data_IF_302236041584
#
_entry.id   IF_302236041584
#
_cell.length_a   1.000
_cell.length_b   1.000
_cell.length_c   1.000
_cell.angle_alpha   90.00
_cell.angle_beta   90.00
_cell.angle_gamma   90.00
#
_symmetry.space_group_name_H-M   'P 1'
#
loop_
_entity.id
_entity.type
_entity.pdbx_description
1 polymer ?
#
# COMPACT_ATOMS: atom_id res chain seq x y z
N UNK A 1 1.69 1.50 15.07
CA UNK A 1 2.16 0.16 15.93
C UNK A 1 2.87 0.09 14.84
N UNK A 2 4.78 0.52 14.59
CA UNK A 2 5.15 -0.21 13.76
C UNK A 2 5.76 -1.35 13.75
N UNK A 3 5.51 -2.19 15.05
CA UNK A 3 6.04 -3.97 15.07
C UNK A 3 4.81 -4.56 14.24
N UNK A 4 3.60 -4.34 14.67
CA UNK A 4 3.12 -5.21 13.06
C UNK A 4 3.55 -5.11 11.79
N UNK A 5 4.00 -4.03 11.22
CA UNK A 5 4.94 -4.39 9.67
C UNK A 5 5.79 -4.77 9.90
N UNK A 6 6.43 -5.10 10.74
CA UNK A 6 7.76 -5.57 10.74
C UNK A 6 7.32 -7.26 11.00
N UNK A 7 6.41 -7.80 11.67
CA UNK A 7 5.66 -8.93 11.55
C UNK A 7 5.28 -9.74 10.26
N UNK A 8 4.27 -8.45 9.23
CA UNK A 8 3.98 -8.85 8.13
C UNK A 8 5.00 -9.06 7.56
N UNK A 9 6.20 -8.01 6.88
CA UNK A 9 7.42 -8.10 6.15
C UNK A 9 8.17 -9.09 6.51
N UNK A 10 7.98 -9.80 7.87
CA UNK A 10 8.85 -10.82 8.81
C UNK A 10 8.42 -12.41 7.58
N UNK A 11 6.78 -11.98 7.80
CA UNK A 11 6.04 -13.68 7.22
C UNK A 11 6.15 -13.64 5.28
N UNK A 12 6.33 -12.53 5.14
CA UNK A 12 6.20 -12.07 3.70
C UNK A 12 7.57 -12.86 2.85
N UNK A 13 8.87 -13.28 3.80
CA UNK A 13 9.97 -13.69 3.37
C UNK A 13 10.61 -13.11 2.20
N UNK A 14 10.37 -11.96 1.90
CA UNK A 14 10.98 -10.91 0.57
C UNK A 14 12.59 -11.34 0.19
N UNK A 15 12.72 -11.50 -0.58
CA UNK A 15 14.10 -12.00 -0.53
C UNK A 15 14.76 -10.47 -0.48
N UNK A 16 16.36 -10.34 0.21
CA UNK A 16 17.18 -9.15 0.23
C UNK A 16 16.89 -8.94 -1.56
N UNK A 17 17.20 -7.40 -2.05
CA UNK A 17 17.16 -7.28 -3.45
C UNK A 17 16.27 -7.00 -4.24
N UNK A 18 15.05 -7.31 -3.63
CA UNK A 18 13.84 -7.90 -4.57
C UNK A 18 13.46 -6.13 -4.82
N UNK A 19 12.94 -5.71 -5.87
CA UNK A 19 12.17 -4.89 -5.88
C UNK A 19 10.72 -4.95 -5.92
N UNK A 20 10.28 -5.01 -4.89
CA UNK A 20 8.56 -5.24 -4.88
C UNK A 20 7.43 -4.29 -3.86
N UNK A 21 6.28 -3.81 -4.44
CA UNK A 21 5.59 -3.16 -3.42
C UNK A 21 4.68 -4.33 -2.86
N UNK A 22 4.13 -3.48 -1.78
CA UNK A 22 2.75 -4.16 -1.11
C UNK A 22 1.25 -4.08 -1.32
N UNK A 23 0.84 -5.13 -2.15
CA UNK A 23 -0.79 -4.60 -2.49
C UNK A 23 -1.82 -5.09 -1.20
N UNK A 24 -2.11 -3.89 -0.33
CA UNK A 24 -2.43 -3.74 0.44
C UNK A 24 -3.95 -4.18 1.32
N UNK A 25 -5.03 -4.06 0.32
CA UNK A 25 -6.11 -4.55 1.07
C UNK A 25 -6.56 -5.23 -0.52
N UNK A 26 -7.89 -5.78 -0.47
CA UNK A 26 -8.62 -6.76 -1.99
C UNK A 26 -9.80 -5.89 -2.16
N UNK A 27 -9.38 -4.13 -2.48
CA UNK A 27 -10.32 -3.55 -2.83
C UNK A 27 -9.81 -3.02 -4.46
N UNK A 28 -10.57 -2.75 -5.45
CA UNK A 28 -10.06 -2.17 -6.65
C UNK A 28 -8.67 -2.63 -7.18
N UNK A 29 -7.57 -1.48 -7.22
CA UNK A 29 -6.35 -2.11 -7.62
C UNK A 29 -5.25 -2.67 -6.36
N UNK A 30 -5.97 -2.82 -5.50
CA UNK A 30 -5.49 -3.27 -4.19
C UNK A 30 -4.33 -2.49 -3.85
N UNK A 31 -3.91 -1.28 -3.59
CA UNK A 31 -3.13 -0.64 -3.27
C UNK A 31 -3.08 1.13 -2.66
N UNK A 32 -4.46 1.02 -1.91
CA UNK A 32 -4.91 2.44 -1.29
C UNK A 32 -3.84 3.25 -0.40
N UNK A 33 -3.84 4.39 -0.62
CA UNK A 33 -2.87 5.57 -0.12
C UNK A 33 -2.78 5.58 1.57
N UNK A 34 -4.27 4.78 2.04
CA UNK A 34 -3.77 4.86 3.63
C UNK A 34 -2.17 4.29 4.31
N UNK A 35 -1.54 3.47 3.42
CA UNK A 35 -0.48 2.97 3.24
C UNK A 35 0.18 2.27 2.39
N UNK A 36 0.98 2.74 1.96
CA UNK A 36 1.89 2.34 0.75
C UNK A 36 3.02 2.08 0.84
N UNK A 37 3.66 0.60 1.18
CA UNK A 37 5.04 -0.08 0.94
C UNK A 37 5.16 -0.63 -0.10
N UNK A 38 7.18 -0.13 -0.13
CA UNK A 38 7.83 -0.88 -1.25
C UNK A 38 8.92 -0.74 -0.59
N UNK A 39 9.56 -1.57 -0.86
CA UNK A 39 10.99 -1.73 -1.19
C UNK A 39 11.92 -0.37 -1.54
N UNK A 40 13.49 -0.49 -0.82
CA UNK A 40 14.12 0.87 -1.29
C UNK A 40 14.61 0.39 -2.64
N UNK A 41 14.51 -0.65 -2.93
CA UNK A 41 14.83 -1.25 -4.80
C UNK A 41 13.86 -0.83 -5.37
N UNK A 42 12.73 -1.64 -5.22
CA UNK A 42 11.42 -0.70 -5.80
C UNK A 42 11.55 0.92 -6.28
N UNK A 43 11.93 1.88 -4.95
CA UNK A 43 11.95 3.04 -5.42
C UNK A 43 13.49 3.49 -6.22
N UNK A 44 14.35 2.84 -5.62
CA UNK A 44 15.32 3.43 -6.40
C UNK A 44 14.99 2.94 -8.06
N UNK A 45 14.89 1.58 -8.56
CA UNK A 45 14.27 1.62 -9.61
C UNK A 45 13.10 2.32 -10.41
N UNK A 46 12.43 3.00 -9.04
CA UNK A 46 11.28 3.98 -9.84
C UNK A 46 11.88 5.77 -10.51
N UNK A 47 13.17 6.00 -9.27
CA UNK A 47 13.81 7.42 -9.60
C UNK A 47 14.54 7.11 -10.74
N UNK A 48 15.30 6.13 -11.21
CA UNK A 48 15.48 5.80 -12.30
C UNK A 48 14.85 5.85 -13.76
N UNK A 49 13.78 5.45 -13.39
CA UNK A 49 12.67 5.00 -14.88
C UNK A 49 11.29 6.36 -14.60
N UNK A 50 11.41 7.16 -13.85
CA UNK A 50 10.31 7.94 -13.36
C UNK A 50 9.52 8.82 -14.76
N UNK A 51 10.83 8.93 -15.85
CA UNK A 51 10.34 9.38 -17.12
C UNK A 51 9.46 8.76 -17.95
N UNK A 52 9.25 7.65 -17.29
CA UNK A 52 8.53 6.66 -18.50
C UNK A 52 7.12 6.48 -18.01
N UNK A 53 7.09 7.05 -16.12
CA UNK A 53 5.71 6.90 -15.75
C UNK A 53 4.58 8.39 -16.70
N UNK A 54 5.27 8.77 -16.80
CA UNK A 54 4.48 9.99 -17.79
C UNK A 54 3.45 9.02 -18.92
N UNK A 55 3.78 8.57 -19.53
CA UNK A 55 3.83 8.01 -20.52
C UNK A 55 2.49 6.57 -21.25
N UNK A 56 2.73 5.98 -19.72
CA UNK A 56 1.47 4.64 -19.33
C UNK A 56 0.56 4.73 -18.37
N UNK A 57 0.61 5.51 -17.35
CA UNK A 57 0.08 5.45 -16.63
C UNK A 57 -1.17 6.67 -16.12
N UNK A 58 -2.31 6.43 -16.83
CA UNK A 58 -3.96 7.07 -16.90
C UNK A 58 -3.87 8.56 -16.80
N UNK A 59 -2.80 9.29 -17.00
CA UNK A 59 -2.88 10.48 -16.47
C UNK A 59 -3.16 10.77 -15.24
N UNK A 60 -3.09 12.40 -14.80
CA UNK A 60 -3.83 12.80 -13.40
C UNK A 60 -5.27 12.42 -13.12
N UNK A 61 -5.86 11.52 -13.77
CA UNK A 61 -7.59 11.41 -13.98
C UNK A 61 -7.27 10.74 -12.19
N UNK A 62 -6.66 9.48 -12.13
CA UNK A 62 -6.46 9.03 -10.46
C UNK A 62 -5.60 9.53 -9.27
N UNK A 63 -5.44 9.28 -8.64
CA UNK A 63 -5.25 9.24 -7.11
C UNK A 63 -3.59 9.74 -7.08
N UNK A 64 -2.84 9.61 -6.06
CA UNK A 64 -1.34 9.20 -6.04
C UNK A 64 -0.72 8.00 -6.09
N UNK A 65 -1.91 6.83 -5.30
CA UNK A 65 -1.68 5.63 -5.03
C UNK A 65 -2.01 4.96 -6.64
N UNK A 66 -2.76 5.18 -7.10
CA UNK A 66 -3.15 5.52 -8.10
C UNK A 66 -1.94 4.89 -9.52
N UNK A 67 -1.53 6.48 -9.25
CA UNK A 67 -0.51 6.84 -9.94
C UNK A 67 0.63 5.75 -9.64
N UNK A 68 1.40 6.20 -8.60
CA UNK A 68 2.28 4.98 -7.91
C UNK A 68 2.29 3.57 -8.62
N UNK A 69 0.88 2.86 -8.21
CA UNK A 69 0.98 1.43 -8.79
C UNK A 69 1.20 1.19 -10.01
N UNK A 70 0.08 2.10 -11.17
CA UNK A 70 0.27 2.23 -12.55
C UNK A 70 1.87 2.47 -12.81
N UNK A 71 2.48 2.90 -12.36
CA UNK A 71 4.01 3.52 -12.93
C UNK A 71 5.06 2.56 -12.48
N UNK A 72 4.55 1.83 -10.68
CA UNK A 72 5.69 1.25 -10.66
C UNK A 72 5.50 -0.38 -11.42
N UNK A 73 4.33 -0.63 -11.45
CA UNK A 73 4.47 -1.91 -12.76
C UNK A 73 4.86 -1.53 -14.25
N UNK A 74 4.20 -0.27 -14.74
CA UNK A 74 4.97 0.09 -16.00
C UNK A 74 5.93 -0.18 -15.73
N UNK A 75 6.85 0.01 -15.07
CA UNK A 75 8.41 -0.37 -15.09
C UNK A 75 9.22 -1.52 -14.74
N UNK A 76 8.54 -2.67 -14.32
CA UNK A 76 8.52 -3.80 -13.82
C UNK A 76 8.94 -4.16 -12.78
N UNK A 77 8.66 -2.96 -11.93
CA UNK A 77 8.74 -3.37 -10.32
C UNK A 77 7.55 -4.68 -10.07
N UNK A 78 7.99 -5.32 -9.39
CA UNK A 78 7.14 -6.61 -8.74
C UNK A 78 6.26 -6.47 -7.73
N UNK A 79 5.32 -7.61 -7.48
CA UNK A 79 4.00 -6.92 -6.06
C UNK A 79 4.31 -8.24 -5.45
N UNK A 80 3.86 -8.10 -3.83
CA UNK A 80 3.26 -9.14 -3.53
C UNK A 80 2.24 -9.19 -2.32
N UNK A 81 1.43 -9.36 -2.11
CA UNK A 81 -0.30 -9.65 -1.53
C UNK A 81 0.06 -9.71 0.24
N UNK A 82 -0.65 -8.82 0.94
CA UNK A 82 -1.08 -8.94 2.05
C UNK A 82 -2.20 -7.91 2.48
N UNK A 83 -3.35 -8.73 2.19
CA UNK A 83 -4.55 -7.83 2.62
C UNK A 83 -5.03 -8.01 3.92
N UNK A 84 -4.36 -8.42 4.70
CA UNK A 84 -4.52 -7.62 6.10
C UNK A 84 -3.71 -6.65 6.90
N UNK A 85 -2.82 -6.35 5.87
CA UNK A 85 -2.11 -4.84 6.30
C UNK A 85 -2.87 -3.98 6.27
N UNK A 86 -3.83 -3.38 5.42
CA UNK A 86 -5.23 -2.39 5.74
C UNK A 86 -6.03 -2.84 5.83
N UNK A 87 -6.65 -2.27 6.94
CA UNK A 87 -8.69 -2.94 7.56
C UNK A 87 -9.55 -1.90 6.78
N UNK A 88 -9.86 -2.13 5.80
CA UNK A 88 -10.52 -0.63 5.06
C UNK A 88 -11.93 -1.03 5.01
N UNK A 89 -12.68 -0.25 5.39
CA UNK A 89 -14.36 -0.53 4.73
C UNK A 89 -14.71 -0.81 3.44
N UNK A 90 -14.16 -0.51 2.62
CA UNK A 90 -14.36 -0.89 1.22
C UNK A 90 -13.97 -2.10 0.97
N UNK A 91 -12.95 -2.74 1.16
CA UNK A 91 -12.88 -3.99 1.38
C UNK A 91 -13.55 -4.91 2.34
N UNK A 92 -14.99 -4.46 2.80
CA UNK A 92 -15.64 -4.95 3.51
C UNK A 92 -15.12 -5.27 5.34
N UNK A 93 -14.34 -4.63 5.42
CA UNK A 93 -13.83 -4.39 6.77
C UNK A 93 -13.81 -3.49 7.49
N UNK A 94 -14.41 -3.53 8.84
CA UNK A 94 -15.19 -2.36 9.67
C UNK A 94 -14.85 -2.39 11.25
N UNK A 95 -14.82 -1.35 11.70
CA UNK A 95 -14.05 -1.03 13.01
C UNK A 95 -12.56 -0.65 13.07
N UNK A 96 -11.36 -0.62 14.18
CA UNK A 96 -10.63 -0.17 14.51
C UNK A 96 -9.76 -1.50 15.22
N UNK A 97 -10.69 -2.58 15.81
CA UNK A 97 -10.00 -3.33 17.11
C UNK A 97 -9.05 -4.69 16.44
N UNK A 98 -9.27 -4.44 15.24
CA UNK A 98 -8.16 -5.33 14.33
C UNK A 98 -6.61 -5.32 14.89
N UNK A 99 -6.22 -6.52 15.81
CA UNK A 99 -4.52 -6.85 16.38
C UNK A 99 -3.81 -6.69 15.56
N UNK A 100 -4.10 -7.27 13.91
CA UNK A 100 -3.03 -7.76 12.81
C UNK A 100 -2.85 -6.76 11.84
N UNK A 101 -4.01 -5.72 11.42
CA UNK A 101 -4.01 -4.36 11.07
C UNK A 101 -3.12 -3.39 11.08
N UNK A 102 -1.74 -3.00 10.33
CA UNK A 102 -0.96 -1.67 10.74
C UNK A 102 -1.82 -0.74 10.42
N UNK A 103 -2.84 -0.45 9.49
CA UNK A 103 -3.45 0.91 9.08
C UNK A 103 -5.06 0.75 9.13
N UNK A 104 -5.66 1.91 8.89
CA UNK A 104 -6.89 1.61 8.84
C UNK A 104 -7.64 2.59 8.54
N UNK A 105 -8.50 2.52 7.35
CA UNK A 105 -9.29 3.22 6.70
C UNK A 105 -10.42 2.59 6.67
N UNK A 106 -11.85 3.81 7.21
CA UNK A 106 -11.60 5.44 6.31
C UNK A 106 -11.76 6.26 7.29
N UNK A 107 -11.13 6.27 8.42
CA UNK A 107 -11.09 7.36 9.45
C UNK A 107 -10.52 8.79 9.23
N UNK A 108 -11.37 9.53 8.08
CA UNK A 108 -10.39 10.73 7.78
C UNK A 108 -10.74 11.71 8.30
N UNK A 109 -10.88 11.89 9.60
CA UNK A 109 -11.43 12.83 10.58
C UNK A 109 -10.73 12.47 11.98
N UNK A 110 -9.86 13.12 13.05
CA UNK A 110 -9.47 12.75 14.02
C UNK A 110 -10.66 12.27 15.20
N UNK A 111 -11.34 13.05 15.18
CA UNK A 111 -12.55 12.56 15.92
C UNK A 111 -13.50 11.38 15.62
N UNK A 112 -13.33 11.05 14.32
CA UNK A 112 -14.27 9.07 13.99
C UNK A 112 -12.88 8.76 14.53
N UNK A 113 -11.75 8.71 14.27
CA UNK A 113 -10.76 7.94 14.73
C UNK A 113 -11.03 7.39 16.53
N UNK A 114 -10.89 9.08 17.06
CA UNK A 114 -10.60 9.23 18.55
C UNK A 114 -11.93 8.22 19.09
N UNK A 115 -13.37 7.74 18.19
CA UNK A 115 -14.34 7.39 18.49
C UNK A 115 -14.15 5.78 18.34
N UNK A 116 -13.53 5.31 17.83
CA UNK A 116 -12.98 4.13 17.39
C UNK A 116 -12.65 3.38 18.37
N UNK A 117 -10.96 4.07 18.55
CA UNK A 117 -9.93 3.39 19.11
C UNK A 117 -9.56 3.80 20.59
N UNK A 118 -10.75 4.05 20.96
CA UNK A 118 -10.29 4.37 22.41
C UNK A 118 -11.07 3.64 23.23
#
# INVERSE_FOLDING_TARGET
FPHRLKMHLANLGTPQGSRVYLRNNAYRFQFMGAIEIMTRQALDWYYLHAERCAVGGGGHSGGEDFFMKSCLEGIGVDYQSDFGLLHDRYAAQEGCADGWAVAFHFYKKVATWNTCHS
#
